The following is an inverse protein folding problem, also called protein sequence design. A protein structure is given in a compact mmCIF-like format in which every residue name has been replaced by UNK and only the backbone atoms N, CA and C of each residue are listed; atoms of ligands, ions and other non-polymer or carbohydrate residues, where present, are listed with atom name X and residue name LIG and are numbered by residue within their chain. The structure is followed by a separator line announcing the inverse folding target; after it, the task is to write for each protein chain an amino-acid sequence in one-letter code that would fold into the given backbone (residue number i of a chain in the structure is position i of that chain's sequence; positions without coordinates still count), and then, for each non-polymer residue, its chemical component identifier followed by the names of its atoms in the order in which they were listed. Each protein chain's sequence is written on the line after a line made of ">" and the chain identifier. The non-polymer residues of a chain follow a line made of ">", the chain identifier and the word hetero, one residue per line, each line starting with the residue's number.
data_IF_619081068517
#
_entry.id   IF_619081068517
#
_cell.length_a   1.000
_cell.length_b   1.000
_cell.length_c   1.000
_cell.angle_alpha   90.00
_cell.angle_beta   90.00
_cell.angle_gamma   90.00
#
_symmetry.space_group_name_H-M   'P 1'
#
loop_
_entity.id
_entity.type
_entity.pdbx_description
1 polymer ?
#
# COMPACT_ATOMS: atom_id res chain seq x y z
N UNK A 1 5.85 -13.79 -9.65
CA UNK A 1 7.39 -15.22 -9.88
C UNK A 1 7.58 -15.94 -8.41
N UNK A 2 7.77 -17.30 -8.88
CA UNK A 2 8.22 -18.26 -7.47
C UNK A 2 9.80 -17.68 -6.93
N UNK A 3 9.88 -17.41 -5.75
CA UNK A 3 11.23 -17.82 -5.06
C UNK A 3 11.68 -18.91 -4.13
N UNK A 4 12.93 -19.53 -4.67
CA UNK A 4 13.34 -20.61 -3.92
C UNK A 4 14.50 -20.12 -3.44
N UNK A 5 14.09 -20.47 -1.77
CA UNK A 5 15.19 -19.94 -1.05
C UNK A 5 16.64 -21.03 -0.59
N UNK A 6 16.55 -22.33 -0.91
CA UNK A 6 17.61 -23.50 -0.99
C UNK A 6 18.46 -23.02 -2.37
N UNK A 7 17.95 -22.84 -3.61
CA UNK A 7 18.79 -22.58 -4.37
C UNK A 7 18.99 -21.12 -5.15
N UNK A 8 18.62 -20.18 -4.43
CA UNK A 8 18.71 -18.43 -4.70
C UNK A 8 18.60 -18.33 -5.81
N UNK A 9 17.47 -18.75 -6.37
CA UNK A 9 17.09 -18.57 -8.13
C UNK A 9 15.40 -18.32 -7.81
N UNK A 10 14.94 -17.28 -9.13
CA UNK A 10 14.09 -17.30 -9.41
C UNK A 10 13.34 -17.76 -10.80
N UNK A 11 11.92 -18.10 -10.26
CA UNK A 11 11.50 -19.13 -11.47
C UNK A 11 10.56 -18.25 -12.55
N UNK A 12 10.90 -18.20 -13.64
CA UNK A 12 10.14 -16.96 -14.64
C UNK A 12 8.93 -17.97 -15.20
N UNK A 13 8.18 -16.70 -15.48
CA UNK A 13 6.44 -17.83 -16.39
C UNK A 13 6.86 -18.85 -17.20
N UNK A 14 7.63 -18.99 -18.31
CA UNK A 14 8.10 -19.53 -18.71
C UNK A 14 8.90 -21.00 -18.48
N UNK A 15 8.87 -21.45 -16.89
CA UNK A 15 9.48 -22.09 -16.39
C UNK A 15 11.22 -22.21 -16.42
N UNK A 16 11.77 -21.31 -16.64
CA UNK A 16 13.62 -20.81 -16.52
C UNK A 16 13.66 -20.50 -15.23
N UNK A 17 14.84 -20.86 -14.56
CA UNK A 17 15.37 -20.30 -13.53
C UNK A 17 15.68 -19.06 -13.58
N UNK A 18 16.15 -18.16 -13.01
CA UNK A 18 17.08 -16.63 -12.84
C UNK A 18 18.16 -17.30 -11.69
N UNK A 19 19.26 -16.70 -12.07
CA UNK A 19 20.23 -16.63 -10.79
C UNK A 19 20.71 -16.02 -10.40
N UNK A 20 21.15 -15.76 -9.26
CA UNK A 20 21.95 -14.85 -8.73
C UNK A 20 22.76 -14.41 -9.62
N UNK A 21 23.06 -13.20 -9.95
CA UNK A 21 24.65 -12.37 -10.75
C UNK A 21 25.50 -11.81 -9.99
N UNK A 22 24.62 -11.29 -9.08
CA UNK A 22 25.59 -9.48 -8.25
C UNK A 22 24.63 -9.04 -7.51
N UNK A 23 25.08 -8.21 -6.53
CA UNK A 23 24.90 -7.21 -5.21
C UNK A 23 25.00 -6.35 -5.61
N UNK A 24 24.02 -4.93 -5.16
CA UNK A 24 24.80 -3.61 -5.37
C UNK A 24 23.76 -3.03 -4.30
N UNK A 25 24.94 -2.31 -3.09
CA UNK A 25 24.48 -1.53 -2.40
C UNK A 25 24.58 -0.07 -2.72
N UNK A 26 23.65 0.26 -2.48
CA UNK A 26 23.39 1.70 -2.64
C UNK A 26 23.06 2.68 -1.39
N UNK A 27 23.89 3.92 -0.81
CA UNK A 27 23.27 4.64 -0.11
C UNK A 27 21.70 5.81 -0.70
N UNK A 28 21.30 5.61 -0.10
CA UNK A 28 19.80 6.58 -0.83
C UNK A 28 20.43 8.03 0.02
N UNK A 29 19.91 9.26 -0.57
CA UNK A 29 19.95 10.73 -0.48
C UNK A 29 19.83 10.58 1.13
N UNK A 30 18.68 10.34 1.41
CA UNK A 30 18.08 10.62 3.05
C UNK A 30 18.81 9.97 4.16
N UNK A 31 20.08 8.71 3.54
CA UNK A 31 21.67 8.06 4.55
C UNK A 31 20.96 6.51 4.59
N UNK A 32 20.03 6.24 4.27
CA UNK A 32 19.77 4.54 4.40
C UNK A 32 20.55 4.01 3.44
N UNK A 33 20.87 2.77 3.62
CA UNK A 33 21.74 1.49 2.79
C UNK A 33 21.06 0.57 2.44
N UNK A 34 20.83 0.07 1.03
CA UNK A 34 19.64 -0.47 0.28
C UNK A 34 20.62 -1.50 -0.66
N UNK A 35 20.40 -2.80 -0.41
CA UNK A 35 20.95 -3.57 -0.77
C UNK A 35 19.83 -4.53 -2.04
N UNK A 36 20.38 -4.53 -3.17
CA UNK A 36 19.41 -4.33 -4.42
C UNK A 36 20.13 -5.86 -5.14
N UNK A 37 19.89 -7.16 -4.76
CA UNK A 37 20.26 -8.38 -6.12
C UNK A 37 19.52 -8.21 -7.32
N UNK A 38 20.54 -9.28 -7.90
CA UNK A 38 20.07 -8.89 -9.20
C UNK A 38 20.09 -10.82 -9.82
N UNK A 39 19.06 -10.82 -10.39
CA UNK A 39 18.70 -12.23 -10.71
C UNK A 39 18.47 -12.43 -12.24
N UNK A 40 19.21 -12.96 -12.92
CA UNK A 40 19.44 -13.38 -14.44
C UNK A 40 19.42 -14.83 -14.76
N UNK A 41 18.62 -14.53 -16.41
CA UNK A 41 19.64 -16.14 -17.20
C UNK A 41 20.40 -15.76 -17.69
N UNK A 42 21.01 -16.50 -18.26
CA UNK A 42 21.92 -16.44 -19.41
C UNK A 42 21.80 -15.94 -21.07
N UNK A 43 20.19 -16.86 -21.22
CA UNK A 43 19.66 -16.55 -22.23
C UNK A 43 18.53 -16.55 -22.24
N UNK A 44 17.31 -15.94 -23.00
CA UNK A 44 16.15 -16.01 -22.82
C UNK A 44 15.71 -16.71 -24.17
N UNK A 45 16.48 -17.37 -25.05
CA UNK A 45 16.00 -18.16 -26.64
C UNK A 45 14.65 -17.78 -26.99
N UNK A 46 13.87 -18.16 -27.95
CA UNK A 46 12.99 -18.30 -28.81
C UNK A 46 11.93 -18.42 -27.62
N UNK A 47 11.68 -17.75 -26.33
CA UNK A 47 10.93 -17.49 -25.68
C UNK A 47 9.07 -17.21 -26.28
N UNK A 48 8.62 -17.65 -26.31
CA UNK A 48 6.96 -17.23 -26.82
C UNK A 48 6.35 -15.65 -26.14
N UNK A 49 7.28 -15.59 -25.14
CA UNK A 49 6.41 -14.01 -23.94
C UNK A 49 7.66 -13.49 -23.93
N UNK A 50 8.66 -13.55 -25.11
CA UNK A 50 9.98 -12.43 -25.08
C UNK A 50 9.35 -10.90 -25.29
N UNK A 51 8.80 -10.53 -26.07
CA UNK A 51 7.92 -9.57 -26.50
C UNK A 51 7.61 -8.68 -25.39
N UNK A 52 6.50 -9.52 -24.36
CA UNK A 52 6.09 -8.57 -23.17
C UNK A 52 7.04 -8.98 -22.21
N UNK A 53 7.89 -9.41 -22.14
CA UNK A 53 8.55 -10.07 -21.08
C UNK A 53 9.77 -9.01 -20.92
N UNK A 54 10.71 -8.98 -21.64
CA UNK A 54 11.76 -7.68 -21.40
C UNK A 54 12.07 -6.80 -22.89
N UNK A 55 12.71 -5.55 -22.55
CA UNK A 55 13.30 -5.13 -23.53
C UNK A 55 14.92 -5.10 -23.71
N UNK A 56 15.57 -5.82 -22.68
CA UNK A 56 16.93 -6.01 -22.66
C UNK A 56 17.53 -6.16 -23.62
N UNK A 57 18.81 -5.24 -24.28
CA UNK A 57 19.22 -5.77 -25.34
C UNK A 57 20.37 -6.82 -25.47
N UNK A 58 20.36 -7.21 -24.04
CA UNK A 58 21.26 -8.47 -23.67
C UNK A 58 20.63 -9.68 -24.50
N UNK A 59 18.84 -9.65 -24.90
CA UNK A 59 18.55 -10.98 -25.04
C UNK A 59 18.32 -11.34 -23.85
N UNK A 60 18.04 -11.28 -22.70
CA UNK A 60 17.63 -12.42 -21.51
C UNK A 60 17.10 -11.55 -20.59
N UNK A 61 16.13 -11.76 -19.47
CA UNK A 61 15.44 -10.82 -18.42
C UNK A 61 16.30 -10.82 -17.54
N UNK A 62 16.46 -9.29 -16.60
CA UNK A 62 17.05 -9.28 -15.55
C UNK A 62 15.70 -8.82 -14.51
N UNK A 63 15.98 -9.75 -12.99
CA UNK A 63 15.25 -8.99 -12.09
C UNK A 63 16.00 -8.51 -10.97
N UNK A 64 15.46 -6.92 -10.41
CA UNK A 64 16.29 -6.86 -9.41
C UNK A 64 15.35 -6.93 -8.27
N UNK A 65 15.55 -7.45 -6.65
CA UNK A 65 15.17 -7.44 -6.02
C UNK A 65 15.78 -6.97 -4.50
N UNK A 66 14.87 -6.43 -3.67
CA UNK A 66 15.48 -5.93 -2.42
C UNK A 66 14.93 -7.04 -2.01
N UNK A 67 15.41 -7.21 -0.71
CA UNK A 67 15.29 -8.27 0.58
C UNK A 67 14.44 -7.65 1.26
N UNK A 68 14.89 -6.78 1.78
CA UNK A 68 14.70 -5.77 3.17
C UNK A 68 12.97 -5.18 2.65
N UNK A 69 12.78 -4.95 1.28
CA UNK A 69 11.80 -4.36 1.32
C UNK A 69 10.78 -5.24 0.84
N UNK A 70 11.06 -6.82 0.49
CA UNK A 70 10.06 -7.76 0.25
C UNK A 70 9.93 -8.49 1.89
N UNK A 71 10.75 -8.31 2.77
CA UNK A 71 10.14 -8.28 4.02
C UNK A 71 9.23 -7.18 4.34
N UNK A 72 9.43 -6.42 4.63
CA UNK A 72 8.59 -5.15 4.98
C UNK A 72 7.39 -5.83 4.48
N UNK A 73 7.17 -5.73 3.11
CA UNK A 73 5.78 -5.77 2.17
C UNK A 73 4.87 -7.26 2.43
N UNK A 74 6.10 -8.19 3.29
CA UNK A 74 5.33 -9.45 4.20
C UNK A 74 4.86 -9.00 5.55
N UNK A 75 5.36 -8.36 5.92
CA UNK A 75 5.25 -7.77 7.02
C UNK A 75 3.59 -7.10 7.25
N UNK A 76 3.69 -6.21 6.54
CA UNK A 76 3.00 -5.46 6.12
C UNK A 76 1.34 -5.83 5.51
N UNK A 77 1.42 -7.20 4.69
CA UNK A 77 0.74 -7.89 4.27
C UNK A 77 -0.12 -8.53 4.93
N UNK A 78 0.58 -9.19 6.06
CA UNK A 78 0.65 -10.34 7.33
C UNK A 78 -0.26 -9.67 8.34
N UNK A 79 -0.47 -8.32 8.73
CA UNK A 79 -0.67 -7.37 9.72
C UNK A 79 -1.81 -6.67 8.81
N UNK A 80 -2.10 -7.05 7.48
CA UNK A 80 -3.24 -6.08 6.39
C UNK A 80 -4.48 -7.36 6.64
N UNK A 81 -3.70 -8.59 6.55
CA UNK A 81 -4.68 -9.54 6.53
C UNK A 81 -5.22 -10.43 7.94
N UNK A 82 -4.51 -9.77 8.37
CA UNK A 82 -5.09 -10.54 10.03
C UNK A 82 -6.69 -10.05 10.54
N UNK A 83 -7.16 -11.16 10.91
CA UNK A 83 -8.56 -10.43 11.45
C UNK A 83 -8.76 -9.33 12.02
N UNK A 84 -8.17 -8.47 13.00
CA UNK A 84 -7.88 -7.65 12.83
C UNK A 84 -7.53 -5.87 12.14
N UNK A 85 -6.44 -6.62 11.15
CA UNK A 85 -6.14 -5.77 9.97
C UNK A 85 -7.33 -5.46 9.02
N UNK A 86 -8.28 -6.65 8.87
CA UNK A 86 -9.04 -6.90 8.00
C UNK A 86 -10.21 -5.80 8.59
N UNK A 87 -10.50 -6.04 9.87
CA UNK A 87 -11.74 -4.84 10.69
C UNK A 87 -11.53 -3.51 10.92
N UNK A 88 -9.86 -3.40 10.33
CA UNK A 88 -9.51 -1.77 10.99
C UNK A 88 -9.44 -1.55 9.40
N UNK A 89 -9.24 -1.66 8.28
CA UNK A 89 -8.85 -1.39 7.00
C UNK A 89 -11.13 -1.32 6.52
N UNK A 90 -11.60 -2.27 6.99
CA UNK A 90 -12.89 -1.83 6.38
C UNK A 90 -13.71 -0.68 7.10
N UNK A 91 -13.02 -0.83 8.48
CA UNK A 91 -13.89 0.43 9.47
C UNK A 91 -13.47 1.60 8.56
N UNK A 92 -11.97 1.99 8.15
CA UNK A 92 -11.36 2.98 8.01
C UNK A 92 -12.12 3.49 6.48
N UNK A 93 -12.75 2.54 5.49
CA UNK A 93 -13.59 2.90 4.44
C UNK A 93 -14.81 3.01 5.06
N UNK A 94 -15.36 2.91 5.75
CA UNK A 94 -16.88 3.08 6.61
C UNK A 94 -16.47 4.80 6.81
N UNK A 95 -15.79 4.75 7.53
CA UNK A 95 -15.54 5.75 8.46
C UNK A 95 -14.63 7.33 8.01
N UNK A 96 -13.57 6.97 7.47
CA UNK A 96 -12.94 8.01 6.80
C UNK A 96 -13.11 8.41 5.38
N UNK A 97 -13.92 7.71 4.34
CA UNK A 97 -14.29 8.02 3.55
C UNK A 97 -15.88 8.57 3.48
N UNK A 98 -16.68 7.70 4.38
CA UNK A 98 -17.89 8.57 4.85
C UNK A 98 -17.55 9.92 5.23
N UNK A 99 -16.80 10.35 6.56
CA UNK A 99 -16.74 12.00 6.36
C UNK A 99 -16.09 12.46 5.47
N UNK A 100 -15.13 12.33 4.65
CA UNK A 100 -14.73 13.18 3.62
C UNK A 100 -16.44 13.47 2.12
N UNK A 101 -17.56 12.06 2.00
CA UNK A 101 -17.99 12.67 1.47
C UNK A 101 -18.95 13.03 2.41
N UNK A 102 -19.23 12.93 3.63
CA UNK A 102 -20.41 14.28 4.43
C UNK A 102 -19.93 15.76 3.84
N UNK A 103 -18.24 15.70 3.97
CA UNK A 103 -17.88 17.35 4.43
C UNK A 103 -17.96 17.88 3.05
N UNK A 104 -17.64 17.13 1.56
CA UNK A 104 -17.65 17.29 0.12
C UNK A 104 -19.25 17.97 -0.55
N UNK A 105 -19.52 16.69 0.15
CA UNK A 105 -20.98 16.71 -0.42
C UNK A 105 -22.42 17.51 0.47
N UNK A 106 -23.08 17.07 1.36
CA UNK A 106 -23.21 17.47 2.40
C UNK A 106 -23.58 18.99 3.13
N UNK A 107 -22.28 19.87 3.30
CA UNK A 107 -21.21 21.01 3.44
C UNK A 107 -21.10 21.51 2.54
N UNK A 108 -21.11 21.31 1.55
CA UNK A 108 -20.46 22.00 0.59
C UNK A 108 -18.93 21.92 0.26
N UNK A 109 -18.36 21.57 1.33
CA UNK A 109 -16.90 21.95 1.50
C UNK A 109 -16.16 21.31 0.48
N UNK A 110 -15.75 22.47 -0.74
CA UNK A 110 -15.05 22.00 -1.78
C UNK A 110 -13.80 22.34 -1.93
N UNK A 111 -13.34 23.83 -1.44
CA UNK A 111 -12.28 24.37 -0.91
C UNK A 111 -11.93 25.42 -0.43
N UNK A 112 -10.58 25.50 0.30
CA UNK A 112 -10.47 26.08 1.16
C UNK A 112 -10.57 27.87 1.07
N UNK A 113 -10.88 28.74 2.38
CA UNK A 113 -11.49 30.18 1.74
C UNK A 113 -10.23 31.05 2.35
N UNK A 114 -9.12 30.24 2.49
CA UNK A 114 -8.14 31.00 3.49
C UNK A 114 -6.40 30.05 2.69
N UNK A 115 -5.52 31.33 2.31
CA UNK A 115 -3.96 30.70 1.82
C UNK A 115 -3.42 30.82 3.13
N UNK A 116 -2.16 29.66 2.78
CA UNK A 116 -1.09 29.28 3.86
C UNK A 116 -1.48 28.34 4.72
N UNK A 117 -0.66 27.50 5.28
CA UNK A 117 -0.50 26.19 5.79
C UNK A 117 -0.90 26.33 6.93
N UNK A 118 -0.89 27.20 8.03
CA UNK A 118 -1.83 27.79 8.75
C UNK A 118 -3.27 27.71 9.32
N UNK A 119 -3.41 28.79 7.73
CA UNK A 119 -4.77 29.32 7.87
C UNK A 119 -5.69 28.35 7.35
N UNK A 120 -4.89 27.55 6.70
CA UNK A 120 -5.83 26.10 5.83
C UNK A 120 -5.76 24.80 7.18
N UNK A 121 -4.79 24.93 7.82
CA UNK A 121 -4.62 24.12 8.81
C UNK A 121 -6.41 24.19 10.12
N UNK A 122 -6.06 25.57 10.62
CA UNK A 122 -7.06 26.43 11.32
C UNK A 122 -8.39 26.17 10.89
N UNK A 123 -9.18 26.42 9.36
CA UNK A 123 -10.08 26.66 8.76
C UNK A 123 -10.45 24.86 8.73
N UNK A 124 -9.39 23.75 8.58
CA UNK A 124 -9.83 22.25 8.60
C UNK A 124 -9.73 21.96 9.92
N UNK A 125 -9.28 22.56 11.25
CA UNK A 125 -9.75 22.00 12.11
C UNK A 125 -10.87 22.52 13.15
N UNK A 126 -11.23 23.67 12.86
CA UNK A 126 -12.60 24.52 12.97
C UNK A 126 -13.62 23.05 12.15
N UNK A 127 -13.35 22.75 10.83
CA UNK A 127 -14.46 21.82 10.42
C UNK A 127 -14.60 20.58 10.65
N UNK A 128 -13.63 20.23 11.59
CA UNK A 128 -13.14 18.56 11.86
C UNK A 128 -14.21 18.86 13.30
N UNK A 129 -13.85 19.62 13.93
CA UNK A 129 -14.50 19.69 15.42
C UNK A 129 -16.25 20.40 15.17
N UNK A 130 -16.39 21.11 14.30
CA UNK A 130 -17.73 20.95 13.89
C UNK A 130 -18.75 19.57 13.58
N UNK A 131 -17.84 19.14 12.54
CA UNK A 131 -18.19 17.39 12.39
C UNK A 131 -18.23 16.54 13.41
N UNK A 132 -17.40 16.63 14.75
CA UNK A 132 -17.11 15.73 15.89
C UNK A 132 -18.03 16.01 16.76
N UNK A 133 -18.81 17.18 16.82
CA UNK A 133 -19.67 17.61 17.58
C UNK A 133 -21.18 17.20 17.34
N UNK A 134 -21.50 17.33 15.80
CA UNK A 134 -22.97 17.05 15.59
C UNK A 134 -22.67 15.58 15.08
N UNK A 135 -21.34 14.62 15.06
CA UNK A 135 -21.43 12.99 15.02
C UNK A 135 -21.81 12.84 16.46
N UNK A 136 -21.48 13.32 17.25
CA UNK A 136 -21.10 13.35 19.05
C UNK A 136 -23.05 13.46 19.36
N UNK A 137 -23.24 14.34 18.67
CA UNK A 137 -24.75 14.95 19.19
C UNK A 137 -25.69 14.42 18.63
N UNK A 138 -25.60 13.57 17.20
CA UNK A 138 -26.56 12.45 16.69
C UNK A 138 -26.46 11.39 17.20
N UNK A 139 -24.97 10.69 17.33
CA UNK A 139 -24.91 9.58 18.17
C UNK A 139 -25.50 9.74 19.44
N UNK A 140 -25.62 10.35 20.10
CA UNK A 140 -26.14 10.53 21.66
C UNK A 140 -28.03 10.45 21.82
N UNK A 141 -28.30 11.34 20.11
CA UNK A 141 -29.68 11.17 20.27
C UNK A 141 -30.09 9.51 19.55
N UNK A 142 -29.61 9.00 19.00
CA UNK A 142 -29.40 7.74 18.87
C UNK A 142 -29.16 6.25 19.89
N UNK A 143 -28.64 6.73 21.03
CA UNK A 143 -28.33 5.65 22.17
C UNK A 143 -27.38 4.75 21.15
N UNK A 144 -26.45 5.36 20.65
CA UNK A 144 -24.68 5.12 19.74
C UNK A 144 -23.74 5.13 20.26
N UNK A 145 -23.68 5.47 21.73
CA UNK A 145 -22.02 5.90 22.27
C UNK A 145 -21.64 4.70 22.55
N UNK A 146 -21.61 3.35 22.57
CA UNK A 146 -20.90 2.27 22.21
C UNK A 146 -19.89 2.39 21.21
N UNK A 147 -19.31 1.02 20.67
CA UNK A 147 -18.20 0.69 20.15
C UNK A 147 -17.70 1.37 18.80
N UNK A 148 -16.64 2.06 18.79
CA UNK A 148 -16.30 2.68 17.82
C UNK A 148 -15.85 2.13 16.42
N UNK A 149 -15.79 0.77 16.32
CA UNK A 149 -15.88 -0.15 15.31
C UNK A 149 -16.81 -0.79 14.65
N UNK A 150 -17.45 -1.08 13.44
CA UNK A 150 -18.58 -1.83 12.89
C UNK A 150 -17.98 -3.19 12.52
N UNK A 151 -19.03 -3.91 13.15
CA UNK A 151 -18.26 -5.86 13.13
C UNK A 151 -18.33 -5.92 11.85
N UNK A 152 -17.70 -6.54 11.45
CA UNK A 152 -16.94 -7.20 10.19
C UNK A 152 -18.87 -8.18 10.42
N UNK A 153 -18.88 -7.91 8.81
CA UNK A 153 -20.69 -8.46 8.26
C UNK A 153 -19.92 -10.16 8.32
N UNK A 154 -20.77 -11.55 8.89
CA UNK A 154 -20.32 -12.87 8.23
C UNK A 154 -20.13 -12.54 7.02
N UNK A 155 -19.16 -13.34 6.57
CA UNK A 155 -19.55 -13.68 4.91
C UNK A 155 -20.55 -14.88 4.80
N UNK A 156 -21.37 -14.69 4.22
CA UNK A 156 -22.31 -15.54 3.80
C UNK A 156 -22.30 -16.42 2.33
#
# INVERSE_FOLDING_TARGET
>A
MKYNAKKDEYTCPDGRKLKFKREITKTTENGYTVSTRYYSNDKCGRCPHRNKCHKSKAGYRTVRVDQVLNEHRSKVLESLTSDEGVLLRVNRSIQVEGVFGILKEDYGFRRFLTRGKKNIETQFFLLAFAFNIEKLCNRRKKGRLGPDLFPLKALA
#
